data_IF_903465954951
#
_entry.id   IF_903465954951
#
_cell.length_a   1.000
_cell.length_b   1.000
_cell.length_c   1.000
_cell.angle_alpha   90.00
_cell.angle_beta   90.00
_cell.angle_gamma   90.00
#
_symmetry.space_group_name_H-M   'P 1'
#
loop_
_entity.id
_entity.type
_entity.pdbx_description
1 polymer ?
#
# COMPACT_ATOMS: atom_id res chain seq x y z
N UNK A 1 4.44 -18.00 -8.04
CA UNK A 1 3.60 -18.60 -7.96
C UNK A 1 2.85 -16.58 -7.01
N UNK A 2 1.24 -16.52 -7.13
CA UNK A 2 1.07 -15.14 -6.28
C UNK A 2 -0.12 -15.74 -5.46
N UNK A 3 -0.47 -14.66 -4.35
CA UNK A 3 -1.49 -14.95 -4.01
C UNK A 3 -2.23 -13.55 -3.54
N UNK A 4 -3.42 -13.28 -3.74
CA UNK A 4 -4.30 -12.41 -3.38
C UNK A 4 -5.69 -12.31 -2.22
N UNK A 5 -4.79 -11.57 -1.45
CA UNK A 5 -6.34 -11.08 -0.54
C UNK A 5 -6.28 -9.70 -1.09
N UNK A 6 -7.42 -9.96 -0.88
CA UNK A 6 -8.91 -8.92 -0.93
C UNK A 6 -9.53 -8.31 -0.09
N UNK A 7 -8.86 -7.13 0.70
CA UNK A 7 -10.11 -6.83 2.38
C UNK A 7 -11.47 -5.89 1.96
N UNK A 8 -11.80 -6.24 0.79
CA UNK A 8 -12.97 -4.97 0.23
C UNK A 8 -14.02 -5.90 -0.12
N UNK A 9 -14.10 -6.70 -0.36
CA UNK A 9 -15.07 -7.88 -1.22
C UNK A 9 -16.12 -7.71 -0.51
N UNK A 10 -16.52 -7.61 1.01
CA UNK A 10 -17.86 -7.21 2.09
C UNK A 10 -17.72 -6.53 2.99
N UNK A 11 -17.03 -5.65 2.73
CA UNK A 11 -17.05 -4.38 3.55
C UNK A 11 -16.11 -3.31 2.78
N UNK A 12 -17.03 -2.76 2.19
CA UNK A 12 -17.25 -1.25 1.03
C UNK A 12 -16.73 -0.05 2.26
N UNK A 13 -17.34 -0.11 3.60
CA UNK A 13 -17.48 1.16 4.28
C UNK A 13 -16.28 1.40 5.41
N UNK A 14 -15.04 0.37 4.85
CA UNK A 14 -13.70 0.14 5.66
C UNK A 14 -12.40 0.23 5.04
N UNK A 15 -11.66 1.48 5.74
CA UNK A 15 -10.17 0.72 5.16
C UNK A 15 -9.51 0.12 5.94
N UNK A 16 -8.70 -0.84 5.27
CA UNK A 16 -7.94 -1.58 6.05
C UNK A 16 -6.36 -1.32 6.33
N UNK A 17 -6.31 -1.14 7.40
CA UNK A 17 -4.74 -0.54 7.62
C UNK A 17 -3.75 -1.96 7.78
N UNK A 18 -2.43 -2.41 7.20
CA UNK A 18 -1.47 -3.23 7.43
C UNK A 18 -0.40 -2.23 8.44
N UNK A 19 0.03 -3.22 9.39
CA UNK A 19 1.25 -2.77 10.46
C UNK A 19 1.90 -4.02 10.29
N UNK A 20 1.71 -5.10 9.53
CA UNK A 20 2.65 -6.42 9.24
C UNK A 20 1.73 -7.48 8.70
N UNK A 21 2.97 -8.25 8.71
CA UNK A 21 2.10 -9.40 8.28
C UNK A 21 3.10 -10.80 8.44
N UNK A 22 2.62 -12.01 8.81
CA UNK A 22 3.29 -13.25 8.71
C UNK A 22 2.99 -14.38 8.43
N UNK A 23 3.82 -15.59 7.68
CA UNK A 23 3.88 -15.83 6.51
C UNK A 23 4.47 -17.44 7.38
N UNK A 24 3.57 -18.32 7.21
CA UNK A 24 3.92 -19.90 8.27
C UNK A 24 4.67 -20.38 6.55
N UNK A 25 5.72 -20.93 6.30
CA UNK A 25 6.46 -21.41 4.77
C UNK A 25 7.36 -22.78 5.52
N UNK A 26 6.68 -23.45 5.63
CA UNK A 26 7.47 -25.04 5.30
C UNK A 26 8.36 -25.56 3.94
N UNK A 27 9.66 -25.76 4.33
CA UNK A 27 10.40 -26.77 2.73
C UNK A 27 10.20 -27.99 3.13
N UNK A 28 10.07 -28.51 1.85
CA UNK A 28 10.30 -30.37 1.61
C UNK A 28 11.25 -30.91 1.48
N UNK A 29 12.86 -29.66 1.34
CA UNK A 29 13.67 -30.14 1.16
C UNK A 29 15.04 -29.39 1.49
N UNK A 30 15.74 -29.57 1.94
CA UNK A 30 16.87 -28.52 2.15
C UNK A 30 17.69 -27.73 1.01
N UNK A 31 17.06 -27.05 0.77
CA UNK A 31 18.05 -25.90 -0.61
C UNK A 31 18.80 -25.02 0.30
N UNK A 32 19.83 -24.64 -0.26
CA UNK A 32 20.64 -23.14 0.03
C UNK A 32 19.60 -22.18 -0.92
N UNK A 33 18.36 -22.37 -1.13
CA UNK A 33 17.83 -21.13 -2.25
C UNK A 33 16.88 -20.99 -1.25
N UNK A 34 17.06 -19.63 -0.11
CA UNK A 34 16.49 -18.99 0.80
C UNK A 34 14.97 -18.58 -0.68
N UNK A 35 13.68 -18.56 -0.17
CA UNK A 35 12.51 -17.86 -0.97
C UNK A 35 12.73 -16.21 -0.69
N UNK A 36 12.48 -15.40 -1.79
CA UNK A 36 12.31 -13.87 -1.79
C UNK A 36 10.84 -14.06 -1.81
N UNK A 37 10.03 -12.82 -0.98
CA UNK A 37 8.98 -12.17 -0.55
C UNK A 37 8.94 -10.93 -0.97
N UNK A 38 8.32 -10.59 -2.29
CA UNK A 38 7.74 -9.84 -2.43
C UNK A 38 6.26 -9.40 -2.25
N UNK A 39 5.68 -8.23 -1.53
CA UNK A 39 4.55 -8.10 -1.18
C UNK A 39 3.63 -7.03 -1.97
N UNK A 40 3.03 -6.94 -2.92
CA UNK A 40 2.68 -5.73 -3.69
C UNK A 40 0.86 -5.45 -3.01
N UNK A 41 1.15 -3.74 -2.96
CA UNK A 41 -0.16 -3.41 -2.35
C UNK A 41 -0.67 -2.23 -3.07
N UNK A 42 -2.20 -2.62 -3.31
CA UNK A 42 -2.76 -1.63 -4.05
C UNK A 42 -4.18 -1.05 -2.79
N UNK A 43 -4.00 0.00 -2.46
CA UNK A 43 -4.28 0.82 -1.99
C UNK A 43 -6.40 0.80 -2.30
N UNK A 44 -6.83 1.18 -3.50
CA UNK A 44 -7.57 1.24 -4.15
C UNK A 44 -8.81 0.86 -4.82
N UNK A 45 -7.83 -0.46 -5.27
CA UNK A 45 -8.43 -1.55 -6.57
C UNK A 45 -7.89 -1.02 -7.48
N UNK A 46 -7.38 0.09 -8.27
CA UNK A 46 -6.90 0.89 -9.17
C UNK A 46 -5.73 0.46 -9.83
N UNK A 47 -4.91 0.96 -11.41
CA UNK A 47 -4.11 0.25 -11.73
C UNK A 47 -2.97 -0.46 -11.20
N UNK A 48 -2.04 -1.35 -11.77
CA UNK A 48 -1.05 -1.51 -11.31
C UNK A 48 0.11 -1.02 -11.50
N UNK A 49 -0.28 0.34 -11.73
CA UNK A 49 1.09 1.48 -11.46
C UNK A 49 0.70 2.41 -10.25
N UNK A 50 -0.67 2.58 -9.47
CA UNK A 50 -0.90 3.07 -8.45
C UNK A 50 -0.85 1.98 -7.08
N UNK A 51 -0.33 0.87 -6.99
CA UNK A 51 0.33 0.58 -5.88
C UNK A 51 2.13 0.47 -5.65
N UNK A 52 2.70 -0.30 -5.20
CA UNK A 52 4.17 -0.44 -4.33
C UNK A 52 4.06 -1.78 -4.00
N UNK A 53 5.32 -2.23 -4.09
CA UNK A 53 5.68 -3.56 -3.36
C UNK A 53 6.84 -3.13 -2.35
N UNK A 54 6.66 -3.81 -1.27
CA UNK A 54 6.95 -3.80 0.07
C UNK A 54 8.01 -5.42 0.25
N UNK A 55 9.19 -5.11 0.76
CA UNK A 55 9.93 -4.25 1.38
C UNK A 55 10.07 -3.13 0.09
N UNK A 56 10.63 -1.92 1.01
CA UNK A 56 10.54 -0.70 -0.25
C UNK A 56 12.29 -0.81 -0.09
N UNK A 57 13.10 -1.55 0.55
CA UNK A 57 14.85 -1.37 0.13
C UNK A 57 14.96 -0.01 0.89
N UNK A 58 14.98 0.72 1.42
CA UNK A 58 15.28 1.97 2.00
C UNK A 58 15.92 2.15 3.55
N UNK A 59 16.43 2.84 4.14
CA UNK A 59 16.97 2.87 5.15
C UNK A 59 15.83 2.72 6.15
N UNK A 60 16.13 1.96 7.17
CA UNK A 60 15.18 1.81 8.23
C UNK A 60 13.48 0.96 7.73
N UNK A 61 13.70 1.12 6.45
CA UNK A 61 12.32 0.06 6.17
C UNK A 61 12.31 -1.09 6.62
N UNK A 62 11.73 -1.95 7.21
CA UNK A 62 11.53 -3.05 8.09
C UNK A 62 12.04 -4.12 6.76
N UNK A 63 12.44 -5.29 7.43
CA UNK A 63 13.04 -6.65 6.56
C UNK A 63 12.48 -7.55 7.05
N UNK A 64 12.63 -8.54 6.01
CA UNK A 64 11.66 -9.95 6.28
C UNK A 64 12.67 -10.52 7.82
N UNK A 65 11.78 -10.96 8.85
CA UNK A 65 12.66 -11.69 9.70
C UNK A 65 12.20 -13.13 9.68
N UNK A 66 13.34 -13.84 9.67
CA UNK A 66 13.01 -15.24 9.43
C UNK A 66 13.16 -16.31 10.97
N UNK A 67 12.27 -16.89 11.51
CA UNK A 67 12.39 -17.43 12.47
C UNK A 67 12.07 -19.09 12.46
N UNK A 68 12.62 -20.22 13.26
CA UNK A 68 12.78 -21.24 12.25
C UNK A 68 11.28 -21.55 13.82
N UNK A 69 10.77 -22.78 12.86
CA UNK A 69 10.04 -23.32 14.08
C UNK A 69 10.56 -24.65 14.80
N UNK A 70 10.23 -24.72 16.33
CA UNK A 70 10.98 -25.95 17.00
C UNK A 70 10.90 -27.38 16.47
N UNK A 71 11.67 -28.23 15.84
CA UNK A 71 11.39 -29.75 15.39
C UNK A 71 10.71 -29.78 14.02
N UNK A 72 11.00 -28.53 13.12
CA UNK A 72 10.34 -28.88 12.34
C UNK A 72 11.16 -27.76 10.85
N UNK A 73 10.67 -28.19 9.16
CA UNK A 73 11.30 -27.45 7.97
C UNK A 73 10.43 -26.24 8.05
N UNK A 74 10.04 -25.88 8.92
CA UNK A 74 8.91 -24.58 8.91
C UNK A 74 10.07 -23.21 9.56
N UNK A 75 9.43 -22.00 9.09
CA UNK A 75 9.55 -20.76 9.48
C UNK A 75 9.00 -20.11 9.39
N UNK A 76 8.38 -19.49 10.31
CA UNK A 76 7.81 -18.02 10.33
C UNK A 76 8.68 -16.90 9.52
N UNK A 77 8.15 -16.34 8.80
CA UNK A 77 8.50 -14.98 8.02
C UNK A 77 7.53 -13.98 8.05
N UNK A 78 8.45 -13.16 9.04
CA UNK A 78 7.23 -12.53 9.31
C UNK A 78 8.00 -10.40 9.34
N UNK A 79 6.88 -9.60 8.42
CA UNK A 79 7.42 -8.60 8.38
C UNK A 79 6.84 -7.48 8.86
N UNK A 80 7.15 -6.75 10.31
CA UNK A 80 6.46 -5.85 11.04
C UNK A 80 6.63 -4.52 10.26
N UNK A 81 5.72 -3.82 9.94
CA UNK A 81 5.46 -2.31 9.55
C UNK A 81 5.62 -1.62 10.63
N UNK A 82 4.68 -1.43 11.65
CA UNK A 82 5.16 -0.32 12.54
C UNK A 82 3.61 0.49 12.38
N UNK A 83 3.78 1.43 13.45
CA UNK A 83 2.88 2.77 12.96
C UNK A 83 4.02 3.45 12.02
N UNK A 84 4.85 3.88 11.95
CA UNK A 84 5.85 4.38 10.64
C UNK A 84 5.60 4.09 9.16
N UNK A 85 5.36 2.51 9.18
CA UNK A 85 5.46 2.38 7.85
C UNK A 85 4.00 1.45 7.45
N UNK A 86 3.16 1.82 8.36
CA UNK A 86 1.37 1.64 8.05
C UNK A 86 1.33 2.09 6.99
N UNK A 87 0.72 0.87 6.11
CA UNK A 87 -0.39 1.71 5.03
C UNK A 87 -1.73 0.78 5.01
N UNK A 88 -2.53 1.38 4.49
CA UNK A 88 -3.82 1.02 4.11
C UNK A 88 -4.10 -0.22 2.67
N UNK A 89 -4.77 -0.97 2.61
CA UNK A 89 -4.99 -1.81 0.99
C UNK A 89 -6.03 -2.29 0.56
N UNK A 90 -6.45 -2.63 -0.23
CA UNK A 90 -7.80 -3.22 -0.85
C UNK A 90 -7.46 -4.33 -1.41
N UNK A 91 -6.36 -4.31 -2.48
CA UNK A 91 -5.98 -6.06 -2.86
C UNK A 91 -4.40 -6.12 -2.21
N UNK A 92 -3.98 -7.09 -2.02
CA UNK A 92 -2.25 -7.58 -1.69
C UNK A 92 -2.52 -8.76 -2.43
N UNK A 93 -1.08 -8.31 -3.37
CA UNK A 93 -0.38 -10.06 -4.14
C UNK A 93 0.73 -9.86 -3.17
N UNK A 94 1.01 -11.25 -3.14
CA UNK A 94 2.11 -12.19 -2.78
C UNK A 94 2.55 -12.10 -3.62
N UNK A 95 3.62 -12.08 -3.72
CA UNK A 95 4.97 -12.79 -4.94
C UNK A 95 6.01 -13.31 -4.29
N UNK A 96 5.84 -14.73 -4.52
CA UNK A 96 7.14 -15.44 -4.47
C UNK A 96 7.87 -15.73 -5.52
N UNK A 97 9.41 -15.59 -5.16
CA UNK A 97 10.48 -15.48 -6.52
C UNK A 97 11.02 -16.29 -6.13
N UNK A 98 11.53 -17.86 -6.26
CA UNK A 98 12.87 -18.68 -5.96
C UNK A 98 13.45 -17.65 -6.52
N UNK A 99 14.69 -17.30 -6.31
CA UNK A 99 15.63 -17.10 -7.39
C UNK A 99 16.88 -18.45 -7.19
N UNK A 100 16.60 -19.69 -8.03
CA UNK A 100 17.76 -20.36 -8.66
C UNK A 100 19.03 -19.31 -8.31
N UNK A 101 20.04 -19.74 -7.75
CA UNK A 101 21.49 -19.01 -7.91
C UNK A 101 21.72 -20.11 -8.73
N UNK A 102 21.76 -20.18 -10.17
CA UNK A 102 22.42 -20.81 -11.06
C UNK A 102 23.57 -20.62 -11.46
N UNK A 103 24.40 -22.52 -10.91
CA UNK A 103 26.22 -21.53 -10.69
C UNK A 103 26.17 -21.12 -11.98
N UNK A 104 27.34 -20.31 -12.34
CA UNK A 104 28.14 -19.32 -13.69
C UNK A 104 28.46 -20.05 -14.74
N UNK A 105 27.93 -21.71 -14.97
CA UNK A 105 28.85 -22.68 -15.57
C UNK A 105 27.67 -22.95 -16.36
N UNK A 106 26.82 -22.95 -16.22
CA UNK A 106 26.04 -23.38 -17.40
C UNK A 106 24.49 -22.45 -17.48
N UNK A 107 25.58 -21.63 -19.03
CA UNK A 107 24.62 -20.59 -19.47
C UNK A 107 24.05 -21.21 -21.07
N UNK A 108 23.22 -22.44 -20.88
CA UNK A 108 22.74 -22.95 -22.55
C UNK A 108 22.03 -23.75 -22.52
N UNK A 109 21.44 -23.51 -21.53
CA UNK A 109 20.19 -24.34 -22.12
C UNK A 109 18.61 -23.06 -21.80
N UNK A 110 18.10 -22.67 -23.41
CA UNK A 110 17.13 -22.50 -22.80
C UNK A 110 15.64 -23.19 -22.85
N UNK A 111 15.26 -23.64 -22.09
CA UNK A 111 14.72 -24.67 -20.99
C UNK A 111 13.19 -23.62 -20.24
N UNK A 112 12.41 -23.06 -21.38
CA UNK A 112 11.27 -22.82 -20.71
C UNK A 112 10.02 -24.13 -21.16
N UNK A 113 9.76 -24.75 -20.56
CA UNK A 113 9.34 -26.06 -20.94
C UNK A 113 8.48 -26.27 -19.50
N UNK A 114 7.07 -27.15 -19.40
CA UNK A 114 6.76 -26.99 -18.13
C UNK A 114 7.61 -28.43 -17.28
N UNK A 115 7.64 -28.34 -16.21
CA UNK A 115 8.28 -28.98 -15.48
C UNK A 115 7.92 -30.39 -15.44
N UNK A 116 8.06 -31.29 -15.66
CA UNK A 116 7.23 -32.98 -15.36
C UNK A 116 7.90 -33.38 -13.61
N UNK A 117 6.80 -33.65 -13.44
CA UNK A 117 6.50 -34.04 -11.85
C UNK A 117 6.73 -35.61 -11.66
N UNK A 118 6.56 -36.41 -12.53
CA UNK A 118 6.98 -37.98 -12.51
C UNK A 118 8.10 -38.51 -12.43
N UNK A 119 9.42 -37.33 -12.33
CA UNK A 119 10.82 -37.86 -11.88
C UNK A 119 11.37 -37.33 -10.61
N UNK A 120 11.50 -38.23 -9.41
CA UNK A 120 11.97 -37.67 -8.35
C UNK A 120 13.30 -36.94 -8.31
N UNK A 121 13.64 -37.27 -8.98
CA UNK A 121 15.47 -36.61 -9.18
C UNK A 121 15.09 -34.99 -9.72
N UNK A 122 13.86 -34.99 -10.44
CA UNK A 122 13.76 -33.17 -11.29
C UNK A 122 12.77 -32.76 -10.25
N UNK A 123 12.61 -33.16 -9.32
CA UNK A 123 11.59 -32.76 -8.34
C UNK A 123 12.42 -31.14 -7.45
N UNK A 124 11.80 -30.10 -8.18
CA UNK A 124 12.57 -29.15 -7.73
C UNK A 124 11.82 -28.78 -6.43
N UNK A 125 12.49 -27.90 -5.86
CA UNK A 125 12.56 -27.08 -4.34
C UNK A 125 11.09 -26.81 -4.15
N UNK A 126 9.82 -27.85 -3.55
CA UNK A 126 8.59 -26.75 -3.25
C UNK A 126 8.59 -26.51 -1.86
N UNK A 127 8.00 -25.45 -1.77
CA UNK A 127 7.69 -24.35 -0.60
C UNK A 127 6.26 -24.32 -0.79
N UNK A 128 5.96 -24.53 0.65
CA UNK A 128 4.24 -24.77 1.34
C UNK A 128 4.16 -23.61 1.84
N UNK A 129 3.39 -22.99 1.50
CA UNK A 129 2.63 -21.74 2.53
C UNK A 129 1.53 -22.08 3.24
N UNK A 130 1.78 -22.57 4.33
CA UNK A 130 1.18 -23.65 5.23
C UNK A 130 -0.03 -22.50 5.81
N UNK A 131 0.30 -21.03 6.29
CA UNK A 131 -0.91 -20.08 6.92
C UNK A 131 0.15 -18.61 6.74
N UNK A 132 -1.19 -17.78 6.59
CA UNK A 132 -0.94 -16.34 6.46
C UNK A 132 -1.95 -15.51 6.98
N UNK A 133 -0.58 -14.96 8.15
CA UNK A 133 -1.80 -13.73 8.85
C UNK A 133 -1.54 -11.97 8.59
N UNK A 134 -2.07 -11.36 8.62
CA UNK A 134 -2.33 -9.93 8.22
C UNK A 134 -2.54 -9.57 9.51
N UNK A 135 -1.86 -8.30 10.40
CA UNK A 135 -1.69 -7.66 11.24
C UNK A 135 -2.54 -6.25 10.85
N UNK A 136 -3.33 -5.71 11.62
CA UNK A 136 -3.53 -4.93 11.02
C UNK A 136 -4.84 -4.25 11.90
N UNK A 137 -5.70 -3.24 11.55
CA UNK A 137 -7.11 -2.40 11.63
C UNK A 137 -7.90 -2.08 10.65
N UNK A 138 -9.11 -1.68 11.11
CA UNK A 138 -10.41 -1.31 10.22
C UNK A 138 -11.00 0.04 10.77
N UNK A 139 -10.35 0.97 10.02
CA UNK A 139 -10.96 2.22 9.79
C UNK A 139 -12.36 2.32 9.06
N UNK A 140 -13.05 2.98 9.86
CA UNK A 140 -14.87 3.14 9.28
C UNK A 140 -14.58 4.04 8.05
N UNK A 141 -14.87 4.02 7.09
CA UNK A 141 -15.22 4.99 5.77
C UNK A 141 -16.53 4.97 5.09
N UNK A 142 -16.88 6.58 5.71
CA UNK A 142 -18.75 7.11 4.79
C UNK A 142 -17.67 8.16 3.66
N UNK A 143 -17.91 7.01 2.66
CA UNK A 143 -17.91 7.54 1.28
C UNK A 143 -18.72 8.42 0.75
N UNK A 144 -20.30 8.54 1.33
CA UNK A 144 -21.20 9.58 0.78
C UNK A 144 -21.17 11.21 1.91
N UNK A 145 -20.37 11.05 2.88
CA UNK A 145 -20.03 12.05 3.80
C UNK A 145 -19.04 12.97 3.28
N UNK A 146 -17.77 12.07 2.98
CA UNK A 146 -16.99 12.51 1.77
C UNK A 146 -17.12 13.27 0.64
N UNK A 147 -18.48 12.10 0.14
CA UNK A 147 -18.34 12.69 -1.30
C UNK A 147 -19.18 14.24 -1.08
N UNK A 148 -20.29 14.20 0.29
CA UNK A 148 -21.01 15.90 0.02
C UNK A 148 -19.74 16.68 0.24
N UNK A 149 -18.96 16.78 1.37
CA UNK A 149 -17.94 17.56 1.71
C UNK A 149 -17.01 18.11 -0.02
N UNK A 150 -16.65 16.72 -0.30
CA UNK A 150 -15.98 17.27 -2.42
C UNK A 150 -17.20 17.98 -3.04
N UNK A 151 -18.45 17.58 -3.17
CA UNK A 151 -19.36 18.28 -3.63
C UNK A 151 -18.94 19.83 -3.24
N UNK A 152 -19.67 19.58 -2.05
CA UNK A 152 -19.72 21.58 -1.47
C UNK A 152 -18.39 22.39 -2.06
N UNK A 153 -17.10 21.84 -2.39
CA UNK A 153 -16.24 22.20 -2.48
C UNK A 153 -16.16 22.75 -3.82
N UNK A 154 -16.56 21.53 -4.76
CA UNK A 154 -16.89 22.01 -6.48
C UNK A 154 -17.82 22.84 -6.55
N UNK A 155 -18.75 22.98 -5.43
CA UNK A 155 -19.86 23.74 -6.34
C UNK A 155 -19.30 25.47 -5.61
N UNK A 156 -18.35 25.73 -4.30
CA UNK A 156 -18.18 27.00 -4.21
C UNK A 156 -17.20 27.23 -5.28
N UNK A 157 -15.89 26.46 -6.06
CA UNK A 157 -15.40 26.71 -7.09
C UNK A 157 -15.66 27.35 -7.93
N UNK A 158 -16.99 26.63 -8.75
CA UNK A 158 -17.53 27.15 -9.29
C UNK A 158 -18.57 27.89 -9.67
N UNK A 159 -18.95 28.78 -8.66
CA UNK A 159 -19.84 29.77 -8.48
C UNK A 159 -18.71 30.79 -7.94
N UNK A 160 -17.61 30.79 -8.36
CA UNK A 160 -16.96 32.27 -7.75
C UNK A 160 -17.46 32.57 -6.52
N UNK A 161 -17.78 31.64 -5.47
CA UNK A 161 -18.02 32.52 -3.98
C UNK A 161 -16.81 32.14 -3.10
N UNK A 162 -17.13 33.15 -2.65
CA UNK A 162 -16.17 33.62 -1.36
C UNK A 162 -14.65 32.25 -0.41
N UNK A 163 -14.15 31.97 -0.97
CA UNK A 163 -13.51 30.69 -0.67
C UNK A 163 -13.82 30.84 0.76
N UNK A 164 -13.86 31.44 1.75
CA UNK A 164 -14.33 31.57 3.25
C UNK A 164 -14.95 30.77 3.42
N UNK A 165 -16.69 30.74 2.73
CA UNK A 165 -18.02 29.75 3.46
C UNK A 165 -17.72 28.48 3.22
N UNK A 166 -16.80 27.84 2.81
CA UNK A 166 -16.29 26.82 3.10
C UNK A 166 -15.07 26.41 4.00
N UNK A 167 -14.74 26.92 4.64
CA UNK A 167 -13.15 26.69 5.07
C UNK A 167 -13.16 25.86 6.15
N UNK A 168 -13.85 25.34 7.18
CA UNK A 168 -13.93 24.20 7.67
C UNK A 168 -13.93 22.75 6.70
N UNK A 169 -14.59 23.05 5.74
CA UNK A 169 -14.69 21.98 4.81
C UNK A 169 -13.41 21.15 3.96
N UNK A 170 -12.97 22.74 3.53
CA UNK A 170 -11.99 22.99 3.32
C UNK A 170 -10.59 22.48 3.87
N UNK A 171 -10.34 23.31 5.46
CA UNK A 171 -9.26 22.74 6.34
C UNK A 171 -9.48 20.75 6.40
N UNK A 172 -10.96 20.02 6.72
CA UNK A 172 -10.61 19.21 6.96
C UNK A 172 -10.70 18.19 5.93
N UNK A 173 -10.74 18.29 4.35
CA UNK A 173 -10.42 17.82 3.06
C UNK A 173 -9.02 17.85 2.55
N UNK A 174 -8.07 19.07 3.42
CA UNK A 174 -6.91 19.30 3.22
C UNK A 174 -5.73 18.22 4.61
N UNK A 175 -6.73 17.69 5.87
CA UNK A 175 -6.28 16.92 6.93
C UNK A 175 -6.27 15.58 6.60
N UNK A 176 -7.34 15.26 5.73
CA UNK A 176 -7.89 13.94 5.01
C UNK A 176 -6.54 13.48 3.97
N UNK A 177 -6.07 15.18 3.06
CA UNK A 177 -5.40 14.30 1.61
C UNK A 177 -3.92 14.71 2.46
N UNK A 178 -3.54 14.98 3.73
CA UNK A 178 -2.14 15.04 4.04
C UNK A 178 -1.99 13.56 4.94
N UNK A 179 -3.29 13.35 6.13
CA UNK A 179 -3.09 11.79 6.43
C UNK A 179 -3.37 11.06 5.58
N UNK A 180 -4.03 11.05 4.21
CA UNK A 180 -4.13 9.95 3.32
C UNK A 180 -2.63 9.34 2.71
N UNK A 181 -2.13 10.58 2.04
CA UNK A 181 -0.59 10.96 1.80
C UNK A 181 0.35 10.20 2.60
N UNK A 182 -0.31 10.81 3.79
CA UNK A 182 1.51 9.57 4.84
C UNK A 182 1.44 8.60 4.44
N UNK A 183 0.64 7.37 3.99
CA UNK A 183 0.37 6.48 4.21
C UNK A 183 0.95 5.52 3.40
N UNK A 184 1.28 6.54 1.98
CA UNK A 184 2.47 5.89 0.79
C UNK A 184 3.60 5.63 1.28
N UNK A 185 4.33 4.70 1.03
CA UNK A 185 5.65 3.88 1.09
C UNK A 185 6.76 5.59 0.65
N UNK A 186 7.68 5.89 1.28
CA UNK A 186 8.40 7.01 0.76
C UNK A 186 9.12 7.04 -0.54
N UNK A 187 8.74 7.85 -1.52
CA UNK A 187 9.43 7.91 -2.49
C UNK A 187 10.79 7.83 -2.38
N UNK A 188 11.35 6.69 -3.36
CA UNK A 188 12.56 6.72 -3.88
C UNK A 188 13.35 8.25 -4.56
N UNK A 189 14.53 8.25 -4.02
CA UNK A 189 15.64 9.40 -4.72
C UNK A 189 14.57 9.76 -6.36
N UNK A 190 13.99 11.25 -6.68
CA UNK A 190 13.56 11.04 -7.93
C UNK A 190 12.45 10.51 -8.37
N UNK A 191 11.72 9.70 -7.76
CA UNK A 191 10.38 9.54 -8.04
C UNK A 191 9.17 10.49 -7.17
N UNK A 192 8.25 10.88 -7.93
CA UNK A 192 7.35 11.49 -7.38
C UNK A 192 6.29 10.76 -6.24
N UNK A 193 5.95 11.54 -5.15
CA UNK A 193 5.49 10.72 -3.92
C UNK A 193 3.79 9.97 -4.61
N UNK A 194 3.26 9.35 -4.30
CA UNK A 194 1.99 8.63 -4.44
C UNK A 194 0.87 9.33 -3.84
N UNK A 195 0.07 10.06 -4.84
CA UNK A 195 -1.09 11.07 -4.45
C UNK A 195 -2.47 9.38 -4.25
N UNK A 196 -2.12 9.37 -2.87
CA UNK A 196 -3.03 8.36 -2.27
C UNK A 196 -4.61 9.23 -2.19
N UNK A 197 -4.33 10.70 -1.89
CA UNK A 197 -5.82 11.10 -1.89
C UNK A 197 -6.26 10.93 -3.07
N UNK A 198 -5.48 11.91 -4.30
CA UNK A 198 -6.36 11.64 -5.45
C UNK A 198 -7.06 10.07 -6.14
N UNK A 199 -6.05 9.21 -5.90
CA UNK A 199 -6.47 7.75 -5.99
C UNK A 199 -8.13 7.24 -5.02
N UNK A 200 -8.07 7.88 -3.94
CA UNK A 200 -9.18 7.79 -2.94
C UNK A 200 -10.34 8.53 -3.83
N UNK A 201 -10.44 9.97 -4.03
CA UNK A 201 -11.27 9.97 -4.64
C UNK A 201 -11.47 10.04 -6.16
N UNK A 202 -10.83 9.31 -6.84
CA UNK A 202 -11.19 8.54 -8.00
C UNK A 202 -11.86 7.58 -7.78
N UNK A 203 -11.15 6.25 -7.04
CA UNK A 203 -12.05 4.84 -7.33
C UNK A 203 -12.83 4.61 -6.18
N UNK A 204 -12.81 5.31 -4.80
CA UNK A 204 -13.74 5.29 -3.94
C UNK A 204 -14.79 5.91 -4.03
N UNK A 205 -14.69 7.76 -4.44
CA UNK A 205 -15.59 8.00 -4.95
C UNK A 205 -16.43 8.46 -5.93
N UNK A 206 -15.59 8.12 -6.75
CA UNK A 206 -16.33 7.62 -8.12
C UNK A 206 -15.65 9.20 -8.94
N UNK A 207 -15.50 10.15 -8.23
CA UNK A 207 -14.90 11.28 -9.12
C UNK A 207 -14.59 10.93 -10.40
N UNK A 208 -14.82 11.88 -11.77
CA UNK A 208 -14.15 11.98 -12.84
C UNK A 208 -13.08 13.23 -12.92
N UNK A 209 -11.96 12.68 -13.45
CA UNK A 209 -11.12 13.35 -13.76
C UNK A 209 -11.12 15.19 -13.80
N UNK A 210 -12.06 15.48 -14.47
CA UNK A 210 -12.51 17.01 -14.10
C UNK A 210 -12.97 17.22 -13.20
N UNK A 211 -13.72 16.68 -12.11
CA UNK A 211 -13.80 16.96 -10.79
C UNK A 211 -12.78 16.84 -9.87
N UNK A 212 -12.08 15.96 -9.85
CA UNK A 212 -10.35 15.65 -9.39
C UNK A 212 -9.52 17.24 -9.14
N UNK A 213 -9.33 17.50 -10.22
CA UNK A 213 -8.71 18.29 -10.89
C UNK A 213 -9.17 19.87 -10.27
N UNK A 214 -10.43 20.07 -10.39
CA UNK A 214 -10.78 21.03 -9.80
C UNK A 214 -10.81 21.33 -7.84
N UNK A 215 -11.04 19.77 -7.49
CA UNK A 215 -11.09 19.80 -5.43
C UNK A 215 -9.49 20.01 -5.61
N UNK A 216 -8.53 19.16 -6.44
CA UNK A 216 -7.34 19.65 -6.13
C UNK A 216 -6.73 20.90 -6.05
N UNK A 217 -7.46 21.59 -7.47
CA UNK A 217 -6.50 22.99 -7.48
C UNK A 217 -6.90 24.47 -6.34
N UNK A 218 -8.31 23.58 -5.86
CA UNK A 218 -9.35 24.82 -4.78
C UNK A 218 -8.87 24.46 -3.54
N UNK A 219 -8.13 23.22 -3.15
CA UNK A 219 -7.41 23.01 -2.06
C UNK A 219 -5.82 23.24 -2.06
N UNK A 220 -5.32 23.62 -3.19
CA UNK A 220 -3.63 23.85 -3.47
C UNK A 220 -3.99 25.67 -2.91
N UNK A 221 -5.07 26.42 -3.61
CA UNK A 221 -5.00 27.62 -3.86
C UNK A 221 -5.53 27.81 -2.46
N UNK A 222 -6.27 27.26 -1.91
CA UNK A 222 -6.50 27.35 -0.41
C UNK A 222 -5.29 27.21 0.74
N UNK A 223 -4.81 26.28 0.14
CA UNK A 223 -3.56 25.67 1.12
C UNK A 223 -2.56 27.04 1.28
N UNK A 224 -2.15 27.80 -0.12
CA UNK A 224 -1.12 28.62 -0.39
C UNK A 224 -2.02 30.00 0.39
N UNK A 225 -2.66 30.22 0.21
CA UNK A 225 -4.02 31.57 1.40
C UNK A 225 -3.77 31.17 2.76
N UNK A 226 -3.91 30.27 3.12
CA UNK A 226 -3.84 29.98 4.44
C UNK A 226 -2.44 30.16 4.97
N UNK A 227 -1.13 29.97 4.43
CA UNK A 227 0.18 30.13 4.39
C UNK A 227 0.52 31.64 4.53
N UNK A 228 -0.25 32.02 3.97
CA UNK A 228 -0.01 33.60 3.86
C UNK A 228 -0.71 34.05 5.04
N UNK A 229 -1.76 33.84 5.81
CA UNK A 229 -2.16 34.08 7.00
C UNK A 229 -1.20 33.69 7.64
N UNK A 230 -0.41 34.72 8.23
CA UNK A 230 1.08 34.83 9.51
C UNK A 230 0.57 34.02 10.41
N UNK A 231 1.23 33.32 11.26
CA UNK A 231 0.94 32.06 12.21
C UNK A 231 0.72 33.57 13.32
N UNK A 232 -0.42 33.77 14.16
CA UNK A 232 -0.51 34.38 15.03
C UNK A 232 0.52 33.58 16.36
N UNK A 233 1.38 34.19 16.21
CA UNK A 233 2.29 33.72 17.79
C UNK A 233 1.35 33.06 18.93
N UNK A 234 1.68 31.53 19.06
CA UNK A 234 1.11 31.02 20.17
C UNK A 234 1.88 31.74 20.75
N UNK A 235 1.03 32.49 21.87
CA UNK A 235 1.71 32.91 23.27
C UNK A 235 1.70 31.55 24.12
N UNK A 236 2.50 31.40 24.59
CA UNK A 236 2.78 30.38 26.01
C UNK A 236 1.79 29.92 26.68
N UNK A 237 1.02 29.20 26.52
CA UNK A 237 -0.19 28.87 27.43
C UNK A 237 0.60 28.41 28.15
N UNK A 238 1.92 27.98 28.96
CA UNK A 238 2.72 27.44 30.20
C UNK A 238 4.11 27.80 29.95
#
# INVERSE_FOLDING_TARGET
>A
MSLTLKSNKNRMDYLHMIIGLSMKICQMRNSSIDPMFFVYVNPFSGSHSEGWSMPFGEHGYPRWEKVRLQNSQCFNWTLLLGNRWKTFFETVHIYLRSRAKIPTGLRNDTGQGPVDLGDPNKRQIYIKISDIQVFGYSLRFNADLLRSAVQQVNQSYTQGNQFYSSSSVMLLLLDIRDRINRLAPPSAPGKPQLDLFSCMLKHRLKLNNSEMIRVNHALDMYSTEILKQSDHLTAKLC
#
